data_IF_560943012943
#
_entry.id   IF_560943012943
#
_cell.length_a   1.000
_cell.length_b   1.000
_cell.length_c   1.000
_cell.angle_alpha   90.00
_cell.angle_beta   90.00
_cell.angle_gamma   90.00
#
_symmetry.space_group_name_H-M   'P 1'
#
loop_
_entity.id
_entity.type
_entity.pdbx_description
1 polymer ?
#
# COMPACT_ATOMS: atom_id res chain seq x y z
N UNK A 1 20.22 -0.39 -7.27
CA UNK A 1 19.43 -1.55 -6.90
C UNK A 1 18.59 -1.97 -5.48
N UNK A 2 17.64 -1.18 -5.21
CA UNK A 2 16.74 -1.71 -3.89
C UNK A 2 17.29 -2.55 -2.82
N UNK A 3 17.67 -2.27 -1.68
CA UNK A 3 17.95 -3.09 -0.62
C UNK A 3 16.68 -3.89 0.42
N UNK A 4 16.85 -4.58 0.65
CA UNK A 4 15.29 -4.65 1.79
C UNK A 4 16.00 -5.49 3.14
N UNK A 5 15.66 -5.05 4.73
CA UNK A 5 15.57 -5.84 5.53
C UNK A 5 15.27 -7.52 5.45
N UNK A 6 15.42 -8.77 6.31
CA UNK A 6 15.11 -9.82 6.37
C UNK A 6 14.66 -10.09 7.86
N UNK A 7 13.40 -10.40 8.16
CA UNK A 7 13.04 -10.46 9.40
C UNK A 7 12.75 -12.37 9.04
N UNK A 8 12.69 -12.61 10.64
CA UNK A 8 12.03 -14.26 10.92
C UNK A 8 10.51 -14.69 10.72
N UNK A 9 9.57 -15.30 11.36
CA UNK A 9 7.71 -15.66 10.93
C UNK A 9 7.83 -14.68 12.47
N UNK A 10 8.45 -14.57 13.68
CA UNK A 10 7.91 -13.46 14.45
C UNK A 10 8.11 -12.13 14.73
N UNK A 11 8.42 -11.56 13.24
CA UNK A 11 8.92 -10.49 12.54
C UNK A 11 10.21 -9.52 13.26
N UNK A 12 11.09 -10.51 13.30
CA UNK A 12 12.54 -10.20 14.16
C UNK A 12 13.82 -10.29 13.26
N UNK A 13 14.10 -9.06 13.78
CA UNK A 13 15.60 -8.73 12.20
C UNK A 13 16.62 -10.18 11.95
N UNK A 14 16.26 -10.35 11.13
CA UNK A 14 17.48 -11.41 11.13
C UNK A 14 19.40 -10.71 11.06
N UNK A 15 19.05 -9.63 11.03
CA UNK A 15 20.33 -8.76 11.01
C UNK A 15 20.93 -9.06 9.57
N UNK A 16 20.26 -9.04 8.27
CA UNK A 16 20.74 -9.59 7.03
C UNK A 16 20.16 -9.06 5.70
N UNK A 17 20.57 -8.13 4.91
CA UNK A 17 19.98 -7.04 3.90
C UNK A 17 20.50 -7.87 2.71
N UNK A 18 19.10 -7.96 1.97
CA UNK A 18 19.04 -8.39 0.44
C UNK A 18 18.91 -7.47 -0.89
N UNK A 19 19.00 -7.75 -1.65
CA UNK A 19 18.18 -7.00 -3.10
C UNK A 19 16.65 -7.51 -3.10
N UNK A 20 15.82 -6.90 -3.14
CA UNK A 20 14.15 -6.56 -2.98
C UNK A 20 13.62 -7.75 -3.80
N UNK A 21 14.42 -8.28 -4.80
CA UNK A 21 13.84 -9.28 -5.45
C UNK A 21 14.67 -10.71 -5.54
N UNK A 22 15.38 -10.61 -4.85
CA UNK A 22 16.48 -12.01 -4.61
C UNK A 22 15.52 -13.80 -4.05
N UNK A 23 16.19 -14.28 -4.73
CA UNK A 23 15.12 -15.49 -3.70
C UNK A 23 15.64 -15.54 -2.64
N UNK A 24 13.92 -15.73 -1.54
CA UNK A 24 14.14 -16.20 -0.11
C UNK A 24 14.30 -17.47 -0.12
N UNK A 25 15.12 -17.52 1.64
CA UNK A 25 15.20 -18.46 1.85
C UNK A 25 13.77 -18.89 2.81
N UNK A 26 13.44 -20.82 3.46
CA UNK A 26 12.59 -20.44 4.11
C UNK A 26 12.56 -20.22 5.78
N UNK A 27 11.59 -19.36 6.10
CA UNK A 27 11.86 -19.12 7.03
C UNK A 27 12.74 -17.24 7.14
N UNK A 28 12.31 -16.39 5.82
CA UNK A 28 12.68 -15.53 5.56
C UNK A 28 11.52 -14.84 5.01
N UNK A 29 11.42 -13.53 5.89
CA UNK A 29 10.29 -12.78 5.29
C UNK A 29 10.70 -11.38 5.41
N UNK A 30 9.62 -10.48 4.78
CA UNK A 30 10.08 -9.11 4.02
C UNK A 30 9.08 -8.26 4.98
N UNK A 31 9.15 -6.89 4.91
CA UNK A 31 7.90 -5.94 5.06
C UNK A 31 7.51 -5.39 3.95
N UNK A 32 6.20 -5.00 3.73
CA UNK A 32 5.79 -4.25 2.50
C UNK A 32 4.62 -3.14 3.60
N UNK A 33 4.34 -2.11 2.97
CA UNK A 33 3.71 -1.07 3.42
C UNK A 33 2.52 -0.62 2.21
N UNK A 34 1.17 -0.75 2.55
CA UNK A 34 0.43 0.18 2.04
C UNK A 34 -0.24 0.89 2.81
N UNK A 35 -0.81 1.74 1.80
CA UNK A 35 -1.40 3.07 2.20
C UNK A 35 -3.18 2.91 1.74
N UNK A 36 -3.89 3.31 2.25
CA UNK A 36 -5.29 3.91 1.78
C UNK A 36 -5.79 4.93 1.98
N UNK A 37 -5.64 6.02 1.15
CA UNK A 37 -6.64 7.32 1.43
C UNK A 37 -8.05 7.25 1.16
N UNK A 38 -8.42 7.78 2.40
CA UNK A 38 -10.04 7.82 2.25
C UNK A 38 -10.45 8.77 2.41
N UNK A 39 -11.21 9.75 1.13
CA UNK A 39 -11.87 10.95 1.50
C UNK A 39 -13.14 11.12 2.22
N UNK A 40 -13.82 12.37 2.44
CA UNK A 40 -14.68 12.53 3.58
C UNK A 40 -16.03 12.40 2.79
N UNK A 41 -16.22 11.41 1.58
CA UNK A 41 -17.10 10.46 1.18
C UNK A 41 -17.43 9.13 0.83
N UNK A 42 -16.18 8.81 1.83
CA UNK A 42 -15.99 8.01 2.32
C UNK A 42 -15.52 6.96 1.17
N UNK A 43 -14.74 7.06 0.42
CA UNK A 43 -14.13 6.73 -1.09
C UNK A 43 -12.81 6.47 -1.26
N UNK A 44 -12.42 5.55 -1.43
CA UNK A 44 -10.97 4.68 -1.53
C UNK A 44 -10.04 5.43 -2.68
N UNK A 45 -9.22 6.29 -2.70
CA UNK A 45 -8.19 6.66 -3.97
C UNK A 45 -7.34 4.93 -4.47
N UNK A 46 -7.83 4.83 -5.48
CA UNK A 46 -7.03 3.93 -5.92
C UNK A 46 -5.84 4.33 -7.16
N UNK A 47 -4.66 3.73 -7.39
CA UNK A 47 -3.75 3.65 -8.25
C UNK A 47 -4.15 2.39 -9.48
N UNK A 48 -4.31 2.37 -10.37
CA UNK A 48 -4.03 1.69 -11.58
C UNK A 48 -2.36 1.69 -11.59
N UNK A 49 -1.89 0.12 -11.38
CA UNK A 49 -0.33 -0.14 -11.54
C UNK A 49 -0.45 -0.32 -12.77
N UNK A 50 1.17 0.49 -13.61
CA UNK A 50 1.68 0.63 -14.66
C UNK A 50 1.49 -0.99 -15.48
N UNK A 51 1.54 -1.27 -16.67
CA UNK A 51 1.62 -2.56 -17.38
C UNK A 51 3.15 -3.31 -17.15
N UNK A 52 4.45 -1.96 -17.14
CA UNK A 52 5.66 -2.47 -16.44
C UNK A 52 6.07 -2.97 -15.38
N UNK A 53 5.02 -3.35 -14.23
CA UNK A 53 5.25 -3.54 -13.31
C UNK A 53 5.33 -5.13 -13.44
N UNK A 54 6.39 -5.67 -12.72
CA UNK A 54 6.64 -6.97 -12.46
C UNK A 54 5.61 -8.01 -11.84
N UNK A 55 4.98 -7.23 -10.68
CA UNK A 55 3.93 -7.54 -9.96
C UNK A 55 2.56 -7.24 -10.18
N UNK A 56 1.59 -7.73 -10.69
CA UNK A 56 0.23 -7.21 -11.20
C UNK A 56 -0.23 -6.27 -12.03
N UNK A 57 0.71 -6.31 -13.25
CA UNK A 57 0.32 -5.52 -14.33
C UNK A 57 -0.79 -4.99 -14.45
N UNK A 58 -1.11 -3.87 -14.74
CA UNK A 58 -2.29 -3.18 -15.19
C UNK A 58 -3.35 -3.20 -14.42
N UNK A 59 -3.56 -3.79 -12.79
CA UNK A 59 -4.80 -4.34 -11.83
C UNK A 59 -4.65 -2.48 -11.33
N UNK A 60 -5.47 -2.92 -11.08
CA UNK A 60 -6.07 -1.46 -9.96
C UNK A 60 -5.64 -2.01 -8.19
N UNK A 61 -4.68 -1.09 -7.84
CA UNK A 61 -4.68 -1.24 -6.16
C UNK A 61 -4.99 -0.52 -5.18
N UNK A 62 -4.55 -0.36 -4.54
CA UNK A 62 -4.89 1.00 -3.06
C UNK A 62 -4.12 1.76 -3.52
N UNK A 63 -3.96 2.76 -2.54
CA UNK A 63 -3.68 4.23 -3.13
C UNK A 63 -1.94 3.97 -3.20
N UNK A 64 -0.98 3.71 -2.29
CA UNK A 64 0.35 3.78 -2.33
C UNK A 64 0.95 1.97 -1.57
N UNK A 65 1.43 1.45 -2.37
CA UNK A 65 1.98 0.12 -1.84
C UNK A 65 3.47 0.34 -2.39
N UNK A 66 4.56 -0.43 -1.17
CA UNK A 66 6.20 -0.79 -1.97
C UNK A 66 6.65 -1.45 -0.71
N UNK A 67 7.89 -1.84 -0.92
CA UNK A 67 9.03 -2.25 -0.06
C UNK A 67 8.96 -1.51 0.66
N UNK A 68 9.70 -2.05 2.16
CA UNK A 68 10.33 -1.48 3.10
C UNK A 68 11.80 -1.58 2.19
N UNK A 69 12.40 -0.56 2.58
CA UNK A 69 13.80 -0.55 2.38
C UNK A 69 14.73 -0.68 3.93
N UNK A 70 15.89 -1.24 3.29
CA UNK A 70 16.98 -1.48 4.45
C UNK A 70 17.18 -0.45 5.35
N UNK A 71 16.52 -0.48 7.00
CA UNK A 71 16.98 0.53 7.90
C UNK A 71 15.89 1.27 7.70
N UNK A 72 14.97 1.03 6.88
CA UNK A 72 13.16 2.11 7.12
C UNK A 72 11.97 1.73 7.92
N UNK A 73 11.27 2.05 8.48
CA UNK A 73 10.42 1.12 9.26
C UNK A 73 8.64 1.65 7.90
N UNK A 74 8.06 0.51 8.03
CA UNK A 74 7.01 0.24 7.53
C UNK A 74 6.22 1.61 7.28
N UNK A 75 5.83 2.50 8.48
CA UNK A 75 5.41 3.60 8.24
C UNK A 75 6.30 4.70 7.33
N UNK A 76 7.51 4.57 7.29
CA UNK A 76 8.16 5.69 6.82
C UNK A 76 8.44 5.13 5.52
N UNK A 77 8.36 3.99 4.97
CA UNK A 77 7.96 2.98 3.64
C UNK A 77 6.39 3.60 3.11
N UNK A 78 5.94 3.85 3.97
CA UNK A 78 4.42 4.21 3.16
C UNK A 78 4.55 5.42 2.97
N UNK A 79 5.15 6.41 3.82
CA UNK A 79 5.02 7.96 3.45
C UNK A 79 5.67 8.18 1.85
N UNK A 80 7.02 7.46 1.80
CA UNK A 80 7.76 7.66 0.58
C UNK A 80 7.17 7.11 -0.49
N UNK A 81 6.80 5.91 -0.55
CA UNK A 81 6.06 5.71 -1.61
C UNK A 81 4.78 6.29 -2.26
N UNK A 82 4.35 6.38 -1.04
CA UNK A 82 3.57 7.86 -1.50
C UNK A 82 3.76 9.20 -2.14
N UNK A 83 4.99 9.69 -1.66
CA UNK A 83 5.32 10.63 -2.52
C UNK A 83 5.85 10.48 -3.51
N UNK A 84 6.45 9.44 -3.65
CA UNK A 84 7.03 9.01 -5.43
C UNK A 84 6.12 8.08 -6.28
N UNK A 85 5.16 7.77 -5.61
CA UNK A 85 3.77 7.41 -6.81
C UNK A 85 3.24 8.03 -7.20
N UNK A 86 2.69 9.05 -6.04
CA UNK A 86 1.37 9.91 -6.36
C UNK A 86 1.79 11.42 -6.13
N UNK A 87 3.31 12.08 -5.68
CA UNK A 87 3.61 13.32 -5.41
C UNK A 87 3.17 13.69 -4.41
N UNK A 88 2.50 13.00 -3.42
CA UNK A 88 2.04 13.56 -2.11
C UNK A 88 2.41 13.32 -0.71
N UNK A 89 3.01 14.17 -0.16
CA UNK A 89 2.95 14.05 1.04
C UNK A 89 2.53 13.97 2.49
N UNK A 90 3.41 12.94 3.03
CA UNK A 90 2.31 12.45 4.27
C UNK A 90 4.06 12.78 5.83
N UNK A 91 3.68 12.92 6.32
CA UNK A 91 4.61 12.88 7.78
C UNK A 91 4.26 11.27 8.51
N UNK A 92 5.21 10.72 8.48
CA UNK A 92 5.18 8.94 9.00
C UNK A 92 4.79 9.57 9.77
N UNK A 93 5.18 9.96 11.00
CA UNK A 93 4.88 10.20 12.84
C UNK A 93 2.96 9.87 12.81
N UNK A 94 2.52 10.75 11.72
CA UNK A 94 0.86 10.70 11.57
C UNK A 94 0.36 9.20 10.98
N UNK A 95 0.70 8.76 10.43
CA UNK A 95 0.32 7.33 9.76
C UNK A 95 0.28 6.34 10.83
N UNK A 96 -0.97 5.63 10.63
CA UNK A 96 -1.36 4.85 11.74
C UNK A 96 -1.78 3.22 10.90
N UNK A 97 -0.76 2.63 11.42
CA UNK A 97 -0.51 1.09 11.04
C UNK A 97 -2.20 0.83 11.39
N UNK A 98 -3.06 -0.16 10.98
CA UNK A 98 -4.78 -0.31 11.12
C UNK A 98 -4.50 -1.99 11.52
N UNK A 99 -4.18 -2.73 10.70
CA UNK A 99 -3.41 -4.53 10.84
C UNK A 99 -2.63 -4.57 9.81
N UNK A 100 -1.90 -5.48 10.63
CA UNK A 100 -0.48 -6.46 9.59
C UNK A 100 -1.43 -7.99 8.95
N UNK A 101 -0.83 -8.12 7.57
CA UNK A 101 -1.21 -9.33 7.30
C UNK A 101 -0.01 -10.26 6.58
N UNK A 102 -0.39 -10.96 6.59
CA UNK A 102 1.14 -12.14 6.63
C UNK A 102 0.44 -12.92 5.35
N UNK A 103 1.28 -12.42 4.05
CA UNK A 103 1.19 -13.09 3.20
C UNK A 103 2.63 -13.83 2.38
N UNK A 104 2.73 -14.56 1.51
CA UNK A 104 3.98 -15.00 0.63
C UNK A 104 5.53 -14.49 1.17
N UNK A 105 5.41 -14.88 2.49
CA UNK A 105 6.59 -14.59 3.00
C UNK A 105 6.55 -13.16 3.39
N UNK A 106 5.66 -12.25 3.49
CA UNK A 106 5.58 -11.05 3.81
C UNK A 106 5.12 -10.75 5.32
N UNK A 107 5.14 -9.87 6.16
CA UNK A 107 4.39 -8.71 6.61
C UNK A 107 3.80 -7.63 6.20
N UNK A 108 2.50 -7.34 5.80
CA UNK A 108 2.02 -6.20 4.43
C UNK A 108 1.40 -5.71 5.92
N UNK A 109 1.64 -4.31 6.27
CA UNK A 109 1.32 -3.30 7.06
C UNK A 109 0.34 -2.40 6.73
N UNK A 110 -0.57 -2.29 6.85
CA UNK A 110 -1.52 -1.28 5.82
C UNK A 110 -1.92 -0.21 7.36
N UNK A 111 -1.85 0.87 6.44
CA UNK A 111 -2.20 2.15 6.83
C UNK A 111 -3.67 3.26 6.35
N UNK A 112 -4.46 3.66 6.97
CA UNK A 112 -5.43 4.44 6.72
C UNK A 112 -4.81 5.61 6.93
N UNK A 113 -5.40 6.82 5.54
CA UNK A 113 -5.41 8.40 6.06
C UNK A 113 -6.69 8.58 5.31
N UNK A 114 -6.95 9.87 5.75
CA UNK A 114 -8.27 10.47 6.22
C UNK A 114 -7.85 11.84 5.05
N UNK A 115 -8.29 11.95 3.84
CA UNK A 115 -7.43 13.14 3.12
C UNK A 115 -7.97 13.28 1.99
N UNK A 116 -9.09 14.72 1.76
CA UNK A 116 -9.66 15.37 0.48
C UNK A 116 -8.49 15.11 -0.95
N UNK A 117 -8.35 14.71 -1.84
CA UNK A 117 -6.74 14.77 -2.47
C UNK A 117 -7.50 15.47 -4.08
N UNK A 118 -7.13 16.47 -4.65
CA UNK A 118 -7.73 16.96 -6.03
C UNK A 118 -6.90 16.39 -6.83
N UNK A 119 -7.57 15.09 -7.16
CA UNK A 119 -6.44 14.13 -8.43
C UNK A 119 -6.20 14.69 -9.60
N UNK A 120 -6.43 15.83 -9.96
CA UNK A 120 -5.57 17.04 -10.58
C UNK A 120 -4.06 17.76 -10.56
N UNK A 121 -3.99 17.43 -8.96
CA UNK A 121 -2.28 18.09 -8.45
C UNK A 121 -1.52 17.34 -8.26
N UNK A 122 -2.33 15.69 -8.58
CA UNK A 122 -1.04 14.57 -8.22
C UNK A 122 -0.03 14.07 -9.65
N UNK A 123 1.28 13.86 -8.94
CA UNK A 123 1.95 13.70 -9.74
C UNK A 123 2.87 12.39 -9.86
N UNK A 124 1.94 11.61 -10.76
CA UNK A 124 1.95 10.18 -10.92
C UNK A 124 3.56 9.70 -11.58
N UNK A 125 4.47 9.06 -10.99
CA UNK A 125 5.22 8.10 -11.30
C UNK A 125 4.95 7.14 -12.54
N UNK A 126 5.09 7.49 -13.82
CA UNK A 126 4.34 6.49 -14.81
C UNK A 126 5.07 5.35 -15.07
N UNK A 127 6.49 5.16 -14.45
CA UNK A 127 6.88 3.45 -14.48
C UNK A 127 5.99 2.94 -13.41
N UNK A 128 5.19 3.37 -12.57
CA UNK A 128 4.78 2.68 -11.60
C UNK A 128 3.18 2.77 -11.60
N UNK A 129 2.83 3.90 -11.69
CA UNK A 129 1.33 4.04 -11.87
C UNK A 129 0.45 4.72 -12.93
N UNK A 130 0.16 4.30 -13.35
CA UNK A 130 -0.87 4.23 -14.88
C UNK A 130 -1.54 5.63 -15.20
N UNK A 131 -2.86 5.56 -14.06
CA UNK A 131 -3.97 6.29 -13.59
C UNK A 131 -4.33 5.86 -12.04
N UNK A 132 -5.32 6.88 -11.88
CA UNK A 132 -5.95 7.01 -10.30
C UNK A 132 -7.43 7.20 -10.64
N UNK A 133 -8.06 6.86 -9.51
CA UNK A 133 -9.43 7.41 -9.11
C UNK A 133 -10.05 7.00 -7.77
N UNK A 134 -11.09 7.97 -7.25
CA UNK A 134 -11.86 7.66 -6.07
C UNK A 134 -12.65 6.33 -6.65
N UNK A 135 -12.65 5.95 -5.69
CA UNK A 135 -13.61 4.50 -5.96
C UNK A 135 -14.41 4.39 -4.63
N UNK A 136 -15.71 3.94 -4.80
CA UNK A 136 -16.88 3.66 -3.60
C UNK A 136 -16.72 2.01 -3.12
N UNK A 137 -16.63 1.63 -2.05
CA UNK A 137 -16.76 -0.06 -1.45
C UNK A 137 -17.22 -1.21 -2.62
N UNK A 138 -18.36 -0.36 -3.24
CA UNK A 138 -19.02 -1.36 -4.28
C UNK A 138 -18.22 -1.33 -5.46
N UNK A 139 -17.93 0.03 -6.16
CA UNK A 139 -16.99 -0.44 -7.13
C UNK A 139 -15.61 -1.01 -6.89
N UNK A 140 -15.29 -0.83 -5.56
CA UNK A 140 -13.66 -1.77 -5.90
C UNK A 140 -14.07 -3.09 -5.59
N UNK A 141 -15.58 -3.75 -4.60
CA UNK A 141 -15.60 -5.24 -4.89
C UNK A 141 -16.06 -5.66 -6.42
N UNK A 142 -16.80 -4.89 -7.27
CA UNK A 142 -16.81 -4.63 -8.52
C UNK A 142 -15.84 -5.10 -9.63
N UNK A 143 -14.42 -4.23 -9.54
CA UNK A 143 -13.39 -4.79 -9.70
C UNK A 143 -12.61 -5.99 -9.11
N UNK A 144 -12.86 -6.00 -8.52
CA UNK A 144 -12.17 -7.47 -7.78
C UNK A 144 -13.05 -8.49 -8.52
N UNK A 145 -14.00 -8.93 -8.67
CA UNK A 145 -15.09 -9.67 -9.16
C UNK A 145 -14.70 -10.13 -10.93
N UNK A 146 -14.27 -8.72 -11.46
CA UNK A 146 -13.45 -8.45 -13.40
C UNK A 146 -12.19 -8.69 -12.81
N UNK A 147 -11.56 -9.39 -11.85
CA UNK A 147 -10.43 -9.47 -12.15
C UNK A 147 -9.07 -8.45 -12.35
N UNK A 148 -9.91 -7.06 -12.41
CA UNK A 148 -8.89 -6.08 -12.64
C UNK A 148 -8.29 -5.17 -11.68
N UNK A 149 -8.31 -6.19 -10.73
CA UNK A 149 -8.25 -5.16 -9.19
C UNK A 149 -6.84 -6.09 -8.61
N UNK A 150 -5.17 -6.07 -7.77
CA UNK A 150 -4.93 -7.24 -7.06
C UNK A 150 -5.58 -7.85 -6.21
N UNK A 151 -5.42 -8.97 -6.61
CA UNK A 151 -6.47 -10.00 -5.82
C UNK A 151 -6.93 -9.94 -3.94
N UNK A 152 -6.50 -9.11 -4.06
CA UNK A 152 -6.99 -9.20 -2.31
C UNK A 152 -8.79 -9.53 -2.31
N UNK A 153 -8.85 -10.32 -1.08
CA UNK A 153 -10.34 -10.81 -0.40
C UNK A 153 -11.18 -9.50 -0.08
N UNK A 154 -12.42 -9.43 -0.99
CA UNK A 154 -13.78 -9.05 -0.60
C UNK A 154 -14.00 -8.15 0.94
N UNK A 155 -13.82 -9.68 1.74
CA UNK A 155 -13.98 -9.30 3.41
C UNK A 155 -12.86 -8.26 3.82
N UNK A 156 -11.29 -8.60 2.82
CA UNK A 156 -10.63 -7.79 3.65
C UNK A 156 -10.58 -6.50 3.09
N UNK A 157 -10.56 -6.15 1.77
CA UNK A 157 -11.26 -4.62 1.37
C UNK A 157 -12.05 -4.41 2.27
N UNK A 158 -13.86 -4.69 2.68
CA UNK A 158 -15.17 -4.46 3.11
C UNK A 158 -13.99 -4.10 4.67
N UNK A 159 -13.36 -4.62 5.86
CA UNK A 159 -12.93 -4.05 6.53
C UNK A 159 -12.03 -3.04 7.00
N UNK A 160 -11.13 -2.51 5.56
CA UNK A 160 -10.36 -1.56 5.59
C UNK A 160 -11.44 0.00 5.35
N UNK A 161 -12.44 -0.40 4.44
CA UNK A 161 -13.70 0.60 4.54
C UNK A 161 -13.96 0.77 5.78
N UNK A 162 -14.54 -0.18 6.10
CA UNK A 162 -14.93 -0.31 7.85
C UNK A 162 -14.39 0.38 9.00
N UNK A 163 -13.22 0.00 8.82
CA UNK A 163 -12.34 1.13 9.50
C UNK A 163 -11.98 2.78 9.63
N UNK A 164 -12.01 3.01 7.94
CA UNK A 164 -12.12 4.20 7.30
C UNK A 164 -12.86 4.99 8.08
N UNK A 165 -14.43 4.31 8.21
CA UNK A 165 -15.57 4.92 8.95
C UNK A 165 -15.54 5.47 10.16
N UNK A 166 -14.68 4.40 11.03
CA UNK A 166 -14.62 4.59 12.14
C UNK A 166 -13.44 5.42 12.59
N UNK A 167 -12.20 5.89 12.04
CA UNK A 167 -11.18 6.46 12.30
C UNK A 167 -11.91 7.96 12.21
N UNK A 168 -11.32 8.75 12.97
CA UNK A 168 -11.70 10.69 12.92
C UNK A 168 -10.86 10.87 11.89
N UNK A 169 -11.46 11.65 10.92
CA UNK A 169 -10.91 12.54 10.50
C UNK A 169 -9.68 13.50 11.15
N UNK A 170 -8.40 13.29 10.74
CA UNK A 170 -7.06 13.74 11.08
C UNK A 170 -7.30 14.96 10.59
N UNK A 171 -7.60 16.01 10.46
CA UNK A 171 -7.71 17.65 10.00
C UNK A 171 -6.72 18.21 11.38
N UNK A 172 -5.16 18.20 11.18
CA UNK A 172 -4.47 18.78 11.62
C UNK A 172 -3.32 18.60 11.27
#
# INVERSE_FOLDING_TARGET
MELVDLYDEERRPLGRTVPRFSKREKGEWRLIAHLCIFDSRGRLLLQKRSVGKRVWPGKWDVSAAGGVAAGETTREAAARELEEELGLSAQAPHLRSVCTVTFNHAFDDYFILKRDVDLRNLRLQEEEVSAVRWATRQQVLDLIRKDEFVPYSENFLGYLFDMARNMDFQNK
#
